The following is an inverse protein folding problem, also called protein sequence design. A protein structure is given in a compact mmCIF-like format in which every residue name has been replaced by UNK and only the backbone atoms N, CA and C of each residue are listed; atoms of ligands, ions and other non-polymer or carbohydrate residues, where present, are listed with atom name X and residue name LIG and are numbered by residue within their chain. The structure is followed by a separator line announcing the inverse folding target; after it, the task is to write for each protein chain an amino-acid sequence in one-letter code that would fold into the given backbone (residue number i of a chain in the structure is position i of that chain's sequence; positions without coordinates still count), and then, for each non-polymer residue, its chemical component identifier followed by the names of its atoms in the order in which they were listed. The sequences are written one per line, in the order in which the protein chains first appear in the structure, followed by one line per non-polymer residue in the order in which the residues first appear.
data_IF_731062602519
#
_entry.id   IF_731062602519
#
_cell.length_a   1.000
_cell.length_b   1.000
_cell.length_c   1.000
_cell.angle_alpha   90.00
_cell.angle_beta   90.00
_cell.angle_gamma   90.00
#
_symmetry.space_group_name_H-M   'P 1'
#
loop_
_entity.id
_entity.type
_entity.pdbx_description
1 polymer ?
#
# COMPACT_ATOMS: atom_id res chain seq x y z
N UNK A 1 -1.40 19.95 -35.91
CA UNK A 1 -0.68 20.80 -34.82
C UNK A 1 0.89 20.66 -34.89
N UNK A 2 1.29 21.53 -34.76
CA UNK A 2 2.97 21.78 -35.30
C UNK A 2 3.39 21.38 -33.41
N UNK A 3 4.10 20.35 -33.63
CA UNK A 3 5.08 20.19 -32.24
C UNK A 3 5.74 21.20 -31.79
N UNK A 4 5.43 22.11 -30.77
CA UNK A 4 5.90 22.67 -29.54
C UNK A 4 7.41 22.00 -29.79
N UNK A 5 8.53 23.58 -30.32
CA UNK A 5 10.16 22.86 -29.72
C UNK A 5 10.13 22.92 -27.69
N UNK A 6 11.54 22.34 -27.80
CA UNK A 6 11.21 21.72 -26.14
C UNK A 6 11.57 22.72 -25.10
N UNK A 7 12.29 23.89 -25.94
CA UNK A 7 11.63 25.51 -25.33
C UNK A 7 10.69 25.98 -25.23
N UNK A 8 9.24 25.81 -26.21
CA UNK A 8 8.29 26.46 -25.67
C UNK A 8 7.45 25.52 -24.54
N UNK A 9 7.91 24.45 -24.75
CA UNK A 9 7.25 23.12 -23.99
C UNK A 9 7.50 23.44 -22.49
N UNK A 10 9.13 23.86 -21.95
CA UNK A 10 9.38 23.91 -20.80
C UNK A 10 8.76 25.39 -19.93
N UNK A 11 8.78 27.02 -20.72
CA UNK A 11 8.01 27.88 -20.68
C UNK A 11 6.60 27.51 -20.38
N UNK A 12 5.83 26.61 -21.05
CA UNK A 12 4.26 26.33 -20.62
C UNK A 12 4.24 25.65 -19.38
N UNK A 13 5.13 24.86 -19.31
CA UNK A 13 5.65 24.31 -17.40
C UNK A 13 5.56 24.72 -16.72
N UNK A 14 7.03 25.98 -16.39
CA UNK A 14 7.02 27.07 -16.17
C UNK A 14 5.61 27.62 -15.42
N UNK A 15 5.03 28.55 -16.75
CA UNK A 15 3.91 28.99 -15.97
C UNK A 15 2.73 28.66 -15.39
N UNK A 16 2.71 27.17 -15.58
CA UNK A 16 1.64 26.45 -15.03
C UNK A 16 1.88 25.72 -14.09
N UNK A 17 3.43 26.04 -13.37
CA UNK A 17 4.06 25.42 -11.89
C UNK A 17 3.18 25.63 -10.82
N UNK A 18 2.41 26.60 -10.60
CA UNK A 18 1.63 27.32 -9.26
C UNK A 18 0.28 26.01 -9.46
N UNK A 19 -0.09 25.41 -10.82
CA UNK A 19 -1.15 25.02 -11.14
C UNK A 19 -0.73 23.87 -10.28
N UNK A 20 0.35 22.91 -10.84
CA UNK A 20 0.47 21.87 -10.66
C UNK A 20 1.00 21.28 -9.36
N UNK A 21 2.02 22.27 -8.46
CA UNK A 21 1.93 22.42 -6.96
C UNK A 21 0.57 22.71 -6.40
N UNK A 22 -0.55 23.18 -6.62
CA UNK A 22 -1.49 23.33 -6.08
C UNK A 22 -2.56 22.37 -6.10
N UNK A 23 -2.69 21.12 -7.12
CA UNK A 23 -3.12 20.11 -7.35
C UNK A 23 -1.71 18.89 -5.90
N UNK A 24 -0.70 18.96 -6.62
CA UNK A 24 -0.18 18.78 -5.93
C UNK A 24 -0.12 18.35 -4.37
N UNK A 25 -0.39 19.55 -3.97
CA UNK A 25 -0.08 20.02 -2.38
C UNK A 25 -1.56 19.57 -1.89
N UNK A 26 -2.66 19.21 -2.42
CA UNK A 26 -4.18 18.86 -2.02
C UNK A 26 -4.24 17.48 -1.72
N UNK A 27 -3.43 16.27 -3.01
CA UNK A 27 -3.25 14.89 -2.70
C UNK A 27 -1.73 14.80 -1.68
N UNK A 28 -0.59 15.53 -1.37
CA UNK A 28 0.34 15.58 0.16
C UNK A 28 0.01 15.55 0.75
N UNK A 29 -2.05 16.39 1.04
CA UNK A 29 -2.06 16.49 2.53
C UNK A 29 -3.53 15.49 2.82
N UNK A 30 -3.14 14.39 2.06
CA UNK A 30 -4.29 13.43 1.83
C UNK A 30 -3.65 12.21 2.47
N UNK A 31 -2.20 12.25 2.43
CA UNK A 31 -1.12 11.20 2.08
C UNK A 31 -0.58 10.13 3.31
N UNK A 32 0.02 9.58 3.92
CA UNK A 32 0.31 9.29 5.10
C UNK A 32 1.69 10.33 5.42
N UNK A 33 2.28 10.78 6.23
CA UNK A 33 3.53 11.66 6.37
C UNK A 33 4.70 10.74 5.98
N UNK A 34 5.76 11.23 5.22
CA UNK A 34 7.11 10.42 5.08
C UNK A 34 7.21 9.43 3.83
N UNK A 35 6.08 8.33 3.18
CA UNK A 35 6.09 7.96 2.43
C UNK A 35 6.34 8.78 0.63
N UNK A 36 6.03 9.62 0.53
CA UNK A 36 6.28 9.63 -1.20
C UNK A 36 6.93 11.90 -0.63
N UNK A 37 7.85 12.26 -0.67
CA UNK A 37 8.22 13.68 -1.09
C UNK A 37 7.51 14.43 -2.06
N UNK A 38 7.18 15.28 -1.57
CA UNK A 38 5.97 16.52 -2.40
C UNK A 38 6.95 16.91 -3.73
N UNK A 39 7.80 17.04 -3.81
CA UNK A 39 8.66 17.52 -5.30
C UNK A 39 8.74 16.55 -5.88
N UNK A 40 8.28 14.72 -6.18
CA UNK A 40 7.97 13.83 -6.60
C UNK A 40 6.74 14.16 -7.08
N UNK A 41 5.54 14.37 -6.37
CA UNK A 41 4.28 14.53 -6.59
C UNK A 41 4.03 16.13 -7.57
N UNK A 42 5.60 16.77 -7.60
CA UNK A 42 5.26 17.84 -8.81
C UNK A 42 5.80 17.52 -10.22
N UNK A 43 7.16 16.74 -9.86
CA UNK A 43 7.56 15.99 -11.25
C UNK A 43 6.82 15.05 -11.89
N UNK A 44 5.63 14.37 -11.22
CA UNK A 44 4.80 13.67 -11.51
C UNK A 44 3.46 14.82 -12.16
N UNK A 45 3.11 15.07 -11.52
CA UNK A 45 2.10 16.27 -12.10
C UNK A 45 2.77 17.04 -13.44
N UNK A 46 4.02 17.39 -13.52
CA UNK A 46 4.55 17.66 -15.06
C UNK A 46 4.17 17.40 -15.90
N UNK A 47 5.01 16.00 -15.89
CA UNK A 47 4.43 14.72 -17.19
C UNK A 47 2.72 14.75 -17.06
N UNK A 48 1.65 14.66 -16.33
CA UNK A 48 0.80 15.07 -16.85
C UNK A 48 0.28 16.51 -17.05
N UNK A 49 0.63 17.27 -16.84
CA UNK A 49 0.77 18.56 -17.95
C UNK A 49 1.14 18.81 -19.49
N UNK A 50 2.15 17.54 -19.59
CA UNK A 50 2.68 17.58 -20.85
C UNK A 50 1.74 17.07 -21.37
N UNK A 51 1.31 15.56 -21.16
CA UNK A 51 0.53 14.47 -21.91
C UNK A 51 -0.99 15.89 -22.06
N UNK A 52 -1.03 16.96 -21.23
CA UNK A 52 -2.57 17.64 -21.31
C UNK A 52 -2.15 18.22 -22.60
N UNK A 53 -0.77 19.18 -22.46
CA UNK A 53 -0.57 19.82 -23.62
C UNK A 53 -1.05 18.93 -24.68
N UNK A 54 -0.20 18.16 -24.83
CA UNK A 54 -0.22 17.23 -26.36
C UNK A 54 -1.63 16.60 -26.65
N UNK A 55 -2.58 16.58 -25.87
CA UNK A 55 -4.16 15.84 -26.07
C UNK A 55 -5.14 17.19 -25.78
N UNK A 56 -4.65 18.22 -25.82
CA UNK A 56 -5.54 19.45 -25.67
C UNK A 56 -6.12 19.53 -26.57
N UNK A 57 -7.46 19.87 -26.90
CA UNK A 57 -8.57 20.37 -27.74
C UNK A 57 -9.28 21.85 -27.01
N UNK A 58 -9.47 22.60 -27.67
CA UNK A 58 -10.11 24.08 -27.44
C UNK A 58 -11.29 24.39 -27.20
N UNK A 59 -12.03 23.00 -28.28
CA UNK A 59 -13.45 22.96 -28.79
C UNK A 59 -14.39 22.84 -27.41
N UNK A 60 -13.32 21.69 -26.91
CA UNK A 60 -13.94 20.78 -25.42
C UNK A 60 -13.93 21.64 -24.43
N UNK A 61 -12.44 22.23 -23.64
CA UNK A 61 -12.79 22.98 -22.34
C UNK A 61 -11.61 24.21 -22.52
N UNK A 62 -11.98 25.01 -21.60
CA UNK A 62 -10.52 25.83 -21.09
C UNK A 62 -9.67 24.76 -20.82
N UNK A 63 -8.28 24.84 -21.19
CA UNK A 63 -7.08 24.62 -21.01
C UNK A 63 -6.72 24.13 -19.35
N UNK A 64 -6.93 25.07 -18.59
CA UNK A 64 -6.82 24.89 -17.46
C UNK A 64 -7.49 23.86 -16.72
N UNK A 65 -8.94 23.76 -17.20
CA UNK A 65 -9.74 22.84 -16.82
C UNK A 65 -8.97 21.46 -17.19
N UNK A 66 -8.77 21.06 -18.08
CA UNK A 66 -8.61 19.74 -18.76
C UNK A 66 -6.92 19.18 -17.94
N UNK A 67 -6.00 20.30 -18.04
CA UNK A 67 -4.63 20.33 -17.52
C UNK A 67 -4.70 19.92 -16.54
N UNK A 68 -5.79 20.29 -15.21
CA UNK A 68 -6.34 20.05 -13.59
C UNK A 68 -6.73 18.66 -14.03
N UNK A 69 -7.47 17.60 -14.79
CA UNK A 69 -7.68 17.19 -14.21
C UNK A 69 -6.95 15.80 -14.84
N UNK A 70 -5.98 16.10 -16.13
CA UNK A 70 -4.66 15.05 -16.33
C UNK A 70 -3.42 15.22 -14.69
N UNK A 71 -3.35 16.10 -14.50
CA UNK A 71 -2.40 16.57 -13.93
C UNK A 71 -2.94 15.40 -12.64
N UNK A 72 -4.24 15.62 -12.09
CA UNK A 72 -4.14 14.99 -10.89
C UNK A 72 -4.89 13.39 -11.53
N UNK A 73 -5.13 13.10 -12.56
CA UNK A 73 -4.90 12.04 -13.05
C UNK A 73 -3.72 11.09 -13.26
N UNK A 74 -2.57 11.70 -13.24
CA UNK A 74 -1.48 11.18 -13.70
C UNK A 74 -0.71 10.91 -12.15
N UNK A 75 -0.67 11.84 -10.76
CA UNK A 75 -0.63 11.59 -9.92
C UNK A 75 -1.34 10.51 -9.34
N UNK A 76 -2.45 10.91 -9.49
CA UNK A 76 -3.25 8.89 -8.64
C UNK A 76 -2.93 8.29 -9.16
N UNK A 77 -2.38 7.75 -10.64
CA UNK A 77 -2.18 6.71 -11.36
C UNK A 77 -0.95 6.75 -10.93
N UNK A 78 0.24 7.17 -10.80
CA UNK A 78 1.41 6.87 -9.89
C UNK A 78 1.31 6.43 -8.56
N UNK A 79 0.95 7.13 -7.70
CA UNK A 79 0.42 6.96 -6.40
C UNK A 79 -0.31 4.96 -6.54
N UNK A 80 -1.24 4.90 -7.20
CA UNK A 80 -1.44 3.58 -7.65
C UNK A 80 -0.61 2.35 -7.82
N UNK A 81 0.40 2.89 -8.54
CA UNK A 81 1.43 1.93 -9.19
C UNK A 81 2.22 1.82 -7.79
N UNK A 82 2.29 2.51 -6.75
CA UNK A 82 3.33 2.67 -5.58
C UNK A 82 2.20 1.69 -4.42
N UNK A 83 1.06 1.21 -4.89
CA UNK A 83 0.22 0.68 -3.62
C UNK A 83 0.27 1.48 -2.52
N UNK A 84 0.39 2.78 -2.79
CA UNK A 84 0.34 3.48 -1.51
C UNK A 84 -1.18 4.11 -1.30
N UNK A 85 -2.47 3.95 -2.20
CA UNK A 85 -3.38 3.84 -1.90
C UNK A 85 -4.38 2.34 -1.28
N UNK A 86 -4.34 2.33 0.05
CA UNK A 86 -4.72 1.55 0.73
C UNK A 86 -6.63 1.78 0.23
N UNK A 87 -7.44 0.46 0.07
CA UNK A 87 -9.05 0.59 -0.46
C UNK A 87 -9.44 2.02 0.81
N UNK A 88 -9.44 1.73 1.40
CA UNK A 88 -9.75 2.94 2.75
C UNK A 88 -9.66 4.72 2.12
N UNK A 89 -8.60 4.60 1.93
CA UNK A 89 -8.28 5.94 1.38
C UNK A 89 -9.32 6.31 -0.08
N UNK A 90 -9.28 5.02 -0.81
CA UNK A 90 -10.17 5.24 -2.04
C UNK A 90 -11.54 5.15 -1.77
N UNK A 91 -11.96 5.06 -0.98
CA UNK A 91 -13.47 5.23 -0.35
C UNK A 91 -13.70 6.49 0.12
N UNK A 92 -13.00 6.94 0.98
CA UNK A 92 -12.90 8.27 1.50
C UNK A 92 -12.97 9.05 0.72
N UNK A 93 -11.97 9.20 -0.67
CA UNK A 93 -11.99 10.28 -1.47
C UNK A 93 -13.09 10.11 -2.17
N UNK A 94 -14.07 9.48 -2.53
CA UNK A 94 -15.56 9.18 -2.90
C UNK A 94 -16.50 9.15 -2.04
N UNK A 95 -16.28 9.17 -0.91
CA UNK A 95 -17.29 9.95 0.06
C UNK A 95 -17.29 11.10 0.37
N UNK A 96 -16.36 11.78 0.53
CA UNK A 96 -16.09 12.50 0.93
C UNK A 96 -16.48 14.04 -0.03
N UNK A 97 -17.81 14.14 -0.76
CA UNK A 97 -18.33 14.88 -1.02
C UNK A 97 -19.19 15.19 -0.32
N UNK A 98 -19.23 15.06 1.03
CA UNK A 98 -20.24 15.70 2.03
C UNK A 98 -18.87 15.64 3.46
N UNK A 99 -19.33 16.77 4.33
CA UNK A 99 -18.41 17.03 5.35
C UNK A 99 -18.91 16.07 6.71
N UNK A 100 -17.89 14.96 6.94
CA UNK A 100 -18.38 14.11 8.56
C UNK A 100 -16.61 14.11 9.26
N UNK A 101 -17.16 14.78 10.48
CA UNK A 101 -16.92 15.04 11.29
C UNK A 101 -15.88 13.89 11.95
N UNK A 102 -15.53 14.25 13.47
CA UNK A 102 -14.19 14.30 13.85
C UNK A 102 -13.64 12.86 14.66
N UNK A 103 -14.78 12.25 14.38
CA UNK A 103 -14.23 10.50 15.53
C UNK A 103 -14.37 9.38 14.60
N UNK A 104 -13.65 8.92 14.18
CA UNK A 104 -13.21 8.02 13.41
C UNK A 104 -11.58 6.68 14.18
N UNK A 105 -12.45 5.67 14.51
CA UNK A 105 -11.17 4.82 14.92
C UNK A 105 -10.77 4.29 13.71
N UNK A 106 -9.16 4.16 13.81
CA UNK A 106 -8.68 4.12 12.62
C UNK A 106 -9.14 2.24 12.61
N UNK A 107 -9.45 1.80 11.31
CA UNK A 107 -9.09 0.09 11.60
C UNK A 107 -7.87 -0.33 11.23
N UNK A 108 -6.86 -1.10 12.28
CA UNK A 108 -5.77 -1.28 12.31
C UNK A 108 -5.10 -2.27 11.07
N UNK A 109 -6.54 -3.18 10.17
CA UNK A 109 -6.21 -4.08 9.36
C UNK A 109 -6.00 -3.64 8.02
N UNK A 110 -5.67 -2.35 6.98
CA UNK A 110 -5.24 -2.20 6.08
C UNK A 110 -3.83 -0.92 5.96
N UNK A 111 -4.13 -0.29 7.57
CA UNK A 111 -3.05 1.13 7.81
C UNK A 111 -1.83 0.19 8.46
N UNK A 112 -1.66 -0.84 8.64
CA UNK A 112 -1.09 -1.47 9.38
C UNK A 112 0.10 -2.09 8.44
N UNK A 113 0.43 -2.28 7.01
CA UNK A 113 1.14 -2.22 5.99
C UNK A 113 1.99 -0.98 5.64
N UNK A 114 1.54 0.36 6.53
CA UNK A 114 2.17 1.31 6.60
C UNK A 114 2.99 1.74 7.56
N UNK A 115 2.94 0.91 8.53
CA UNK A 115 3.84 1.54 9.51
C UNK A 115 5.20 1.27 9.19
N UNK A 116 5.78 2.59 9.65
CA UNK A 116 7.59 1.94 9.42
C UNK A 116 7.69 1.11 11.17
N UNK A 117 8.51 0.16 10.45
CA UNK A 117 9.31 -0.68 11.71
C UNK A 117 9.92 -0.25 12.82
N UNK A 118 10.37 1.04 12.47
CA UNK A 118 11.07 2.11 13.51
C UNK A 118 10.34 2.81 14.39
N UNK A 119 8.82 3.11 13.79
CA UNK A 119 8.19 3.41 14.96
C UNK A 119 7.91 3.19 16.60
N UNK A 120 8.13 4.36 17.25
CA UNK A 120 7.38 4.32 18.53
C UNK A 120 6.44 4.15 19.04
N UNK A 121 6.42 2.43 19.78
CA UNK A 121 5.07 2.51 20.41
C UNK A 121 4.82 3.28 21.94
N UNK A 122 3.67 3.88 22.25
CA UNK A 122 3.69 4.61 23.39
C UNK A 122 4.76 5.79 23.72
N UNK A 123 5.47 6.64 23.21
CA UNK A 123 5.62 7.53 23.48
C UNK A 123 7.05 7.58 24.19
N UNK A 124 7.63 6.49 24.56
CA UNK A 124 8.75 5.86 24.81
C UNK A 124 10.14 5.78 23.87
N UNK A 125 11.19 6.26 23.40
CA UNK A 125 11.97 5.97 22.44
C UNK A 125 12.21 4.24 22.67
N UNK A 126 11.90 3.22 23.43
CA UNK A 126 12.49 2.27 23.48
C UNK A 126 12.06 1.17 23.07
N UNK A 127 10.79 1.52 22.80
CA UNK A 127 9.86 0.37 22.39
C UNK A 127 9.09 0.83 20.92
N UNK A 128 10.02 -0.07 19.75
CA UNK A 128 9.69 -0.15 18.70
C UNK A 128 8.46 -1.11 17.89
N UNK A 129 7.51 -0.95 16.99
CA UNK A 129 6.85 -1.46 16.21
C UNK A 129 7.22 -3.25 16.57
N UNK A 130 8.23 -2.92 15.60
CA UNK A 130 9.18 -4.45 15.51
C UNK A 130 8.97 -5.59 16.81
N UNK A 131 9.21 -4.92 18.32
CA UNK A 131 9.90 -5.18 19.18
C UNK A 131 8.05 -6.26 19.54
N UNK A 132 7.24 -6.14 19.06
CA UNK A 132 5.93 -6.46 19.35
C UNK A 132 5.42 -7.46 18.84
N UNK A 133 5.89 -7.86 17.58
CA UNK A 133 5.79 -8.70 16.10
C UNK A 133 6.19 -10.21 16.81
N UNK A 134 5.37 -10.81 16.67
CA UNK A 134 5.48 -12.56 17.03
C UNK A 134 6.62 -13.23 15.84
N UNK A 135 7.69 -13.77 16.53
CA UNK A 135 8.33 -14.34 15.74
C UNK A 135 7.31 -15.40 15.37
N UNK A 136 7.55 -16.11 13.99
CA UNK A 136 7.03 -16.91 13.20
C UNK A 136 7.85 -18.25 13.37
N UNK A 137 8.97 -18.75 14.02
CA UNK A 137 9.89 -19.79 14.01
C UNK A 137 9.19 -20.32 15.33
N UNK A 138 8.91 -21.41 15.58
CA UNK A 138 8.83 -22.46 16.76
C UNK A 138 9.22 -22.63 17.66
N UNK A 139 8.95 -21.60 19.31
CA UNK A 139 9.72 -21.49 20.20
C UNK A 139 10.33 -23.03 20.74
N UNK A 140 11.73 -22.86 21.10
CA UNK A 140 12.27 -24.12 21.47
C UNK A 140 10.97 -25.14 22.76
N UNK A 141 10.26 -24.60 22.92
CA UNK A 141 9.59 -25.06 23.88
C UNK A 141 8.26 -25.80 22.83
N UNK A 142 7.87 -25.43 22.20
CA UNK A 142 6.88 -25.60 20.92
C UNK A 142 7.96 -27.20 20.10
N UNK A 143 9.18 -26.96 19.80
CA UNK A 143 10.00 -27.71 19.06
C UNK A 143 10.16 -29.10 20.39
N UNK A 144 10.64 -28.54 21.70
CA UNK A 144 10.96 -30.10 22.73
C UNK A 144 8.99 -30.49 22.21
N UNK A 145 8.08 -30.09 22.72
CA UNK A 145 6.47 -30.97 23.06
C UNK A 145 6.65 -31.44 21.55
N UNK A 146 6.59 -31.41 20.46
CA UNK A 146 7.33 -31.58 18.67
C UNK A 146 8.02 -33.21 19.24
N UNK A 147 8.88 -33.17 19.46
CA UNK A 147 9.58 -34.32 19.80
C UNK A 147 9.04 -35.01 20.75
N UNK A 148 8.86 -34.76 22.09
CA UNK A 148 8.05 -35.80 22.71
C UNK A 148 6.97 -36.22 22.11
N UNK A 149 5.69 -35.74 21.64
CA UNK A 149 5.23 -36.16 20.96
C UNK A 149 5.42 -37.20 19.68
N UNK A 150 6.25 -36.95 18.75
CA UNK A 150 6.66 -38.08 18.54
C UNK A 150 7.24 -39.24 18.83
N UNK A 151 7.84 -39.09 19.81
CA UNK A 151 8.78 -40.35 20.80
C UNK A 151 7.14 -41.10 20.95
N UNK A 152 6.45 -40.50 21.65
CA UNK A 152 5.22 -41.08 22.19
C UNK A 152 4.57 -41.66 21.20
N UNK A 153 4.30 -40.87 19.92
CA UNK A 153 3.71 -41.24 18.97
C UNK A 153 4.08 -42.83 18.12
N UNK A 154 5.57 -43.02 18.45
CA UNK A 154 6.20 -44.05 17.90
C UNK A 154 5.82 -44.95 18.71
N UNK A 155 6.52 -44.94 20.33
CA UNK A 155 5.81 -45.47 21.28
C UNK A 155 4.93 -46.54 20.97
N UNK A 156 3.90 -46.18 20.76
CA UNK A 156 2.52 -46.46 20.35
C UNK A 156 1.91 -47.19 19.01
N UNK A 157 2.75 -46.71 18.14
CA UNK A 157 2.88 -47.33 16.88
C UNK A 157 3.31 -48.86 16.70
N UNK A 158 4.44 -48.72 17.33
CA UNK A 158 5.42 -50.01 17.91
C UNK A 158 4.28 -51.19 18.55
N UNK A 159 3.33 -50.70 19.05
CA UNK A 159 2.32 -52.08 19.68
C UNK A 159 1.33 -52.09 18.94
N UNK A 160 1.39 -51.60 17.74
CA UNK A 160 0.26 -51.81 17.00
C UNK A 160 0.61 -53.16 15.59
N UNK A 161 0.00 -53.90 15.65
CA UNK A 161 -0.47 -55.25 14.33
C UNK A 161 0.26 -54.10 13.23
N UNK A 162 1.07 -54.83 11.81
CA UNK A 162 1.43 -54.05 10.91
C UNK A 162 -0.04 -53.74 9.74
N UNK A 163 -1.54 -54.30 10.37
CA UNK A 163 -2.74 -53.83 9.55
C UNK A 163 -3.01 -52.72 10.60
N UNK A 164 -3.25 -52.45 11.58
CA UNK A 164 -4.00 -51.33 12.28
C UNK A 164 -2.83 -50.06 11.90
N UNK A 165 -1.49 -49.88 11.87
CA UNK A 165 -0.24 -49.56 11.71
C UNK A 165 -0.49 -49.04 10.01
N UNK A 166 -1.52 -49.78 8.69
CA UNK A 166 -1.47 -49.31 7.73
C UNK A 166 -2.77 -48.83 7.56
N UNK A 167 -3.92 -48.98 8.29
CA UNK A 167 -5.39 -48.23 8.71
C UNK A 167 -4.77 -46.98 8.98
N UNK A 168 -4.13 -46.43 10.40
CA UNK A 168 -3.44 -45.63 10.76
C UNK A 168 -2.78 -44.37 9.60
N UNK A 169 -1.88 -44.76 9.08
CA UNK A 169 -1.05 -44.18 7.41
C UNK A 169 -1.91 -43.90 6.52
N UNK A 170 -2.80 -44.58 6.08
CA UNK A 170 -4.01 -43.90 4.97
C UNK A 170 -5.04 -43.16 5.71
N UNK A 171 -5.69 -43.63 6.79
CA UNK A 171 -6.88 -42.34 7.47
C UNK A 171 -5.74 -40.52 7.55
N UNK A 172 -4.32 -40.89 7.83
CA UNK A 172 -4.14 -39.60 8.47
C UNK A 172 -2.66 -38.65 7.28
N UNK A 173 -2.93 -39.84 6.05
CA UNK A 173 -1.89 -39.31 4.97
C UNK A 173 -2.49 -39.65 3.65
N UNK A 174 -3.32 -40.53 3.09
CA UNK A 174 -3.64 -39.87 2.10
C UNK A 174 -4.71 -39.21 1.60
N UNK A 175 -5.82 -38.81 2.78
CA UNK A 175 -6.74 -37.52 2.90
C UNK A 175 -6.36 -36.29 2.44
N UNK A 176 -4.86 -36.07 2.07
CA UNK A 176 -3.91 -34.68 2.09
C UNK A 176 -3.51 -34.49 0.35
N UNK A 177 -4.46 -34.89 -0.42
CA UNK A 177 -4.72 -33.90 -1.83
C UNK A 177 -5.80 -33.57 -2.30
#
# INVERSE_FOLDING_TARGET
MQKLTKEEKNKVVLDNLNLIKKVASKIYYRLPKGEIDFDELVNIGVIGLLKALDNYNEDLAKFSTYAYIRIRGEILDYLRSLDIVPRGIRDKIKKEEKPVDEQMEIPLSSSAIFLSIEKAIGGTEDLKFIDTLKSRMESPEEYAYKVELREKIEEKLNLLTENEKKVIQMIFFEEKD
#
